data_IF_890974290053
#
_entry.id   IF_890974290053
#
_cell.length_a   1.000
_cell.length_b   1.000
_cell.length_c   1.000
_cell.angle_alpha   90.00
_cell.angle_beta   90.00
_cell.angle_gamma   90.00
#
_symmetry.space_group_name_H-M   'P 1'
#
loop_
_entity.id
_entity.type
_entity.pdbx_description
1 polymer ?
#
# COMPACT_ATOMS: atom_id res chain seq x y z
N UNK A 1 -15.80 11.87 -3.34
CA UNK A 1 -14.52 12.05 -2.48
C UNK A 1 -14.26 13.50 -2.59
N UNK A 2 -13.91 13.92 -3.28
CA UNK A 2 -12.77 15.59 -3.46
C UNK A 2 -14.23 16.64 -3.94
N UNK A 3 -15.19 16.03 -4.94
CA UNK A 3 -16.69 16.79 -4.43
C UNK A 3 -17.11 16.90 -3.59
N UNK A 4 -17.12 16.68 -2.11
CA UNK A 4 -17.74 16.53 -1.45
C UNK A 4 -16.68 17.18 -0.11
N UNK A 5 -15.63 16.51 0.22
CA UNK A 5 -14.57 16.86 0.54
C UNK A 5 -13.54 18.36 0.57
N UNK A 6 -13.68 18.82 -0.19
CA UNK A 6 -12.67 19.87 -0.95
C UNK A 6 -11.46 19.45 -1.03
N UNK A 7 -10.50 19.07 0.34
CA UNK A 7 -9.41 18.40 -0.01
C UNK A 7 -8.95 17.03 0.67
N UNK A 8 -7.88 16.36 0.55
CA UNK A 8 -7.59 15.46 1.16
C UNK A 8 -6.77 15.43 1.99
N UNK A 9 -6.18 15.81 3.81
CA UNK A 9 -5.09 16.16 4.36
C UNK A 9 -4.52 14.74 4.54
N UNK A 10 -5.09 13.44 4.77
CA UNK A 10 -4.67 12.38 5.05
C UNK A 10 -5.15 10.85 4.14
N UNK A 11 -4.43 10.04 4.05
CA UNK A 11 -5.13 8.89 2.93
C UNK A 11 -4.47 7.91 4.15
N UNK A 12 -5.03 6.74 4.38
CA UNK A 12 -5.28 6.03 5.30
C UNK A 12 -5.20 4.28 4.53
N UNK A 13 -4.45 3.43 4.09
CA UNK A 13 -4.69 2.54 3.11
C UNK A 13 -4.55 1.49 4.21
N UNK A 14 -5.70 0.27 4.54
CA UNK A 14 -5.51 -0.69 5.71
C UNK A 14 -6.36 -1.62 4.70
N UNK A 15 -6.83 -1.73 3.89
CA UNK A 15 -7.37 -2.96 3.21
C UNK A 15 -6.30 -4.00 2.64
N UNK A 16 -6.82 -5.72 3.85
CA UNK A 16 -5.56 -6.39 3.46
C UNK A 16 -6.32 -7.87 3.78
N UNK A 17 -6.30 -8.92 3.01
CA UNK A 17 -6.55 -10.45 2.97
C UNK A 17 -5.21 -11.23 3.08
N UNK A 18 -5.03 -12.28 3.94
CA UNK A 18 -4.66 -13.48 3.91
C UNK A 18 -4.93 -14.53 3.20
N UNK A 19 -3.86 -15.31 1.93
CA UNK A 19 -4.62 -16.76 1.49
C UNK A 19 -3.09 -17.89 2.39
N UNK A 20 -4.23 -19.03 2.63
CA UNK A 20 -2.70 -19.80 3.35
C UNK A 20 -2.68 -21.29 2.01
N UNK A 21 -1.46 -20.70 1.53
CA UNK A 21 -0.99 -21.79 0.89
C UNK A 21 0.65 -21.87 0.32
N UNK A 22 1.29 -23.07 0.32
CA UNK A 22 2.96 -22.76 -0.13
C UNK A 22 2.83 -22.27 -0.99
N UNK A 23 3.97 -22.16 -1.39
CA UNK A 23 4.19 -21.21 -2.60
C UNK A 23 3.92 -21.70 -4.80
N UNK A 24 4.36 -23.55 -3.99
CA UNK A 24 4.22 -23.95 -5.38
C UNK A 24 2.73 -24.98 -5.34
N UNK A 25 2.05 -24.64 -4.45
CA UNK A 25 1.10 -25.06 -4.58
C UNK A 25 -0.20 -23.70 -4.70
N UNK A 26 0.19 -22.74 -4.95
CA UNK A 26 -0.27 -21.52 -4.69
C UNK A 26 -1.08 -21.34 -6.33
N UNK A 27 -1.84 -21.03 -6.50
CA UNK A 27 -2.48 -20.77 -8.04
C UNK A 27 -1.90 -19.52 -8.65
N UNK A 28 -2.15 -18.71 -9.88
CA UNK A 28 -1.89 -17.29 -10.15
C UNK A 28 -2.97 -16.65 -9.91
N UNK A 29 -4.18 -17.37 -9.92
CA UNK A 29 -5.24 -16.35 -9.39
C UNK A 29 -5.02 -16.44 -8.04
N UNK A 30 -4.84 -16.45 -6.95
CA UNK A 30 -4.92 -16.66 -5.85
C UNK A 30 -3.68 -15.61 -5.49
N UNK A 31 -2.50 -15.71 -6.17
CA UNK A 31 -1.50 -14.86 -6.18
C UNK A 31 -2.05 -13.43 -6.32
N UNK A 32 -2.83 -13.53 -7.66
CA UNK A 32 -3.42 -12.05 -8.16
C UNK A 32 -4.29 -11.47 -7.15
N UNK A 33 -4.64 -12.22 -6.99
CA UNK A 33 -6.25 -11.49 -5.84
C UNK A 33 -5.57 -10.86 -4.81
N UNK A 34 -4.58 -11.68 -4.08
CA UNK A 34 -3.99 -11.06 -3.16
C UNK A 34 -3.00 -9.94 -3.42
N UNK A 35 -2.47 -9.97 -4.39
CA UNK A 35 -1.92 -9.12 -5.03
C UNK A 35 -2.50 -7.49 -5.14
N UNK A 36 -3.93 -7.76 -5.52
CA UNK A 36 -4.58 -6.86 -5.97
C UNK A 36 -5.06 -6.13 -5.04
N UNK A 37 -5.85 -6.54 -3.63
CA UNK A 37 -6.43 -6.01 -2.67
C UNK A 37 -5.15 -5.08 -1.72
N UNK A 38 -3.39 -5.67 -1.46
CA UNK A 38 -3.05 -5.85 -0.66
C UNK A 38 -2.07 -4.94 -0.72
N UNK A 39 -1.70 -4.79 -2.21
CA UNK A 39 -0.77 -4.10 -2.83
C UNK A 39 -1.18 -2.78 -3.83
N UNK A 40 -1.93 -3.55 -5.07
CA UNK A 40 -2.39 -2.46 -6.45
C UNK A 40 -3.20 -1.70 -5.41
N UNK A 41 -3.76 -1.78 -4.18
CA UNK A 41 -4.67 -1.05 -3.74
C UNK A 41 -4.42 -0.03 -2.97
N UNK A 42 -2.91 -0.26 -2.74
CA UNK A 42 -2.46 1.03 -1.79
C UNK A 42 -1.84 1.85 -2.91
N UNK A 43 -1.28 1.12 -4.10
CA UNK A 43 -1.18 2.03 -5.21
C UNK A 43 -2.14 2.90 -5.74
N UNK A 44 -3.20 2.15 -5.89
CA UNK A 44 -4.03 2.95 -6.67
C UNK A 44 -4.70 4.07 -6.44
N UNK A 45 -4.90 3.76 -4.76
CA UNK A 45 -5.00 5.18 -4.04
C UNK A 45 -4.24 6.40 -3.39
N UNK A 46 -2.97 5.95 -3.30
CA UNK A 46 -1.40 6.72 -3.11
C UNK A 46 -1.51 7.36 -4.69
N UNK A 47 -1.44 7.11 -5.72
CA UNK A 47 -1.69 7.74 -7.13
C UNK A 47 -2.83 8.40 -7.11
N UNK A 48 -3.74 8.29 -6.97
CA UNK A 48 -4.87 9.03 -6.69
C UNK A 48 -5.08 10.41 -6.06
N UNK A 49 -4.66 10.19 -4.92
CA UNK A 49 -4.40 11.29 -3.75
C UNK A 49 -3.10 11.80 -3.90
N UNK A 50 -2.23 11.38 -4.52
CA UNK A 50 -0.93 12.93 -4.43
C UNK A 50 -1.09 13.78 -5.51
N UNK A 51 -1.63 13.55 -6.66
CA UNK A 51 -1.92 15.20 -7.00
C UNK A 51 -2.10 16.33 -6.32
N UNK A 52 -3.43 15.73 -5.75
CA UNK A 52 -4.49 17.00 -4.64
C UNK A 52 -3.06 17.23 -3.42
N UNK A 53 -2.34 16.11 -2.96
CA UNK A 53 -1.34 16.86 -2.09
C UNK A 53 -0.07 17.65 -2.88
N UNK A 54 0.23 17.37 -3.38
CA UNK A 54 1.18 17.96 -4.78
C UNK A 54 0.57 19.64 -4.84
N UNK A 55 -0.65 19.92 -5.21
CA UNK A 55 -1.20 20.81 -5.61
C UNK A 55 -1.29 22.03 -4.14
N UNK A 56 -1.64 21.43 -3.05
CA UNK A 56 -1.09 22.04 -1.71
C UNK A 56 -0.02 22.14 -1.06
N UNK A 57 1.23 21.69 -1.62
CA UNK A 57 2.25 21.18 -1.05
C UNK A 57 2.21 20.56 1.05
N UNK A 58 1.30 19.65 1.17
CA UNK A 58 1.36 18.90 2.50
C UNK A 58 -0.15 17.69 1.84
N UNK A 59 0.37 16.69 3.11
CA UNK A 59 -0.15 15.69 2.96
C UNK A 59 0.34 14.49 3.96
N UNK A 60 -0.56 13.33 4.65
CA UNK A 60 -0.05 12.28 4.87
C UNK A 60 -0.30 10.85 4.21
N UNK A 61 0.68 10.64 3.94
CA UNK A 61 -0.28 8.90 3.62
C UNK A 61 0.40 7.56 4.73
N UNK A 62 -0.53 6.78 5.20
CA UNK A 62 0.26 5.90 5.76
C UNK A 62 -0.91 4.34 5.46
N UNK A 63 -0.08 3.59 5.34
CA UNK A 63 -0.04 2.70 5.06
C UNK A 63 0.07 1.67 5.93
N UNK A 64 -0.85 0.68 6.21
CA UNK A 64 -0.87 -0.58 6.63
C UNK A 64 0.01 -1.45 6.76
N UNK A 65 1.24 -1.57 6.93
CA UNK A 65 2.07 -2.88 6.48
C UNK A 65 1.83 -3.90 7.49
N UNK A 66 2.86 -5.11 8.02
CA UNK A 66 2.55 -6.36 9.27
C UNK A 66 4.08 -6.38 9.32
N UNK A 67 3.82 -6.88 10.62
CA UNK A 67 5.40 -7.90 10.95
C UNK A 67 5.87 -9.28 9.74
N UNK A 68 4.42 -9.79 8.99
CA UNK A 68 5.04 -10.28 8.00
C UNK A 68 5.23 -9.56 6.55
N UNK A 69 5.66 -8.39 6.44
CA UNK A 69 6.67 -7.89 5.34
C UNK A 69 8.04 -7.54 6.06
N UNK A 70 8.03 -8.01 7.18
CA UNK A 70 9.72 -8.14 7.55
C UNK A 70 10.39 -9.21 8.22
N UNK A 71 9.49 -9.77 8.08
CA UNK A 71 10.14 -11.31 8.63
C UNK A 71 8.99 -12.37 7.78
N UNK A 72 9.43 -13.39 7.18
CA UNK A 72 8.70 -14.90 6.47
C UNK A 72 7.96 -15.76 7.52
N UNK A 73 6.83 -15.90 7.08
CA UNK A 73 5.86 -16.76 7.80
C UNK A 73 5.61 -18.14 7.06
N UNK A 74 5.24 -19.60 7.62
CA UNK A 74 5.14 -20.59 7.28
C UNK A 74 3.65 -20.23 6.19
N UNK A 75 3.76 -20.89 5.08
CA UNK A 75 2.46 -21.00 4.21
C UNK A 75 1.57 -19.82 3.82
N UNK A 76 2.45 -18.77 3.98
CA UNK A 76 1.78 -17.70 3.83
C UNK A 76 2.91 -16.42 2.76
N UNK A 77 3.62 -17.00 2.03
CA UNK A 77 4.35 -16.71 1.18
C UNK A 77 3.69 -15.13 0.40
N UNK A 78 2.74 -15.20 -0.36
CA UNK A 78 2.31 -14.12 -0.90
C UNK A 78 1.66 -12.87 -0.04
N UNK A 79 1.22 -13.29 0.74
CA UNK A 79 0.61 -11.76 2.07
C UNK A 79 2.23 -11.40 2.16
N UNK A 80 3.04 -12.16 3.00
CA UNK A 80 4.55 -11.47 3.20
C UNK A 80 5.03 -10.97 2.22
N UNK A 81 4.52 -10.93 0.79
CA UNK A 81 5.85 -10.72 -0.19
C UNK A 81 4.70 -9.05 -0.15
N UNK A 82 4.12 -9.13 -0.30
CA UNK A 82 2.80 -7.84 -0.39
C UNK A 82 2.62 -7.31 0.52
N UNK A 83 3.07 -7.56 1.66
CA UNK A 83 3.51 -6.58 2.94
C UNK A 83 4.99 -5.96 2.97
N UNK A 84 5.67 -6.64 2.77
CA UNK A 84 7.36 -6.58 2.11
C UNK A 84 6.51 -5.17 0.84
N UNK A 85 6.49 -5.37 0.10
CA UNK A 85 5.71 -4.28 -0.76
C UNK A 85 5.28 -3.28 -0.31
N UNK A 86 4.27 -3.60 0.29
CA UNK A 86 3.67 -2.15 0.87
C UNK A 86 4.74 -1.29 1.87
N UNK A 87 5.82 -1.97 2.54
CA UNK A 87 6.72 -1.57 3.49
C UNK A 87 7.58 -0.34 2.58
N UNK A 88 8.41 -1.30 1.47
CA UNK A 88 9.06 -0.83 0.25
C UNK A 88 8.73 0.32 -0.67
N UNK A 89 7.30 0.55 -0.76
CA UNK A 89 6.36 1.34 -1.86
C UNK A 89 6.30 2.39 -0.55
N UNK A 90 5.91 2.42 0.20
CA UNK A 90 6.30 3.49 1.13
C UNK A 90 6.98 4.13 1.58
N UNK A 91 8.10 3.24 1.71
CA UNK A 91 9.37 4.27 1.48
C UNK A 91 9.84 5.17 0.97
N UNK A 92 9.65 4.30 -0.56
CA UNK A 92 9.91 5.06 -2.02
C UNK A 92 9.15 6.21 -2.11
N UNK A 93 7.41 6.19 -2.04
CA UNK A 93 6.52 7.33 -1.75
C UNK A 93 7.43 7.95 -0.92
N UNK A 94 7.53 7.93 0.43
CA UNK A 94 7.78 9.43 1.26
C UNK A 94 9.39 9.83 0.93
N UNK A 95 10.41 9.45 0.15
CA UNK A 95 11.17 10.10 -0.44
C UNK A 95 11.04 11.04 -1.60
N UNK A 96 10.64 10.53 -2.18
CA UNK A 96 10.13 10.95 -3.66
C UNK A 96 9.39 12.37 -3.09
N UNK A 97 8.12 12.29 -2.49
CA UNK A 97 7.35 13.47 -1.90
C UNK A 97 7.96 14.57 -1.20
N UNK A 98 8.92 13.66 -0.02
CA UNK A 98 9.41 14.78 0.90
C UNK A 98 9.43 16.39 0.75
N UNK A 99 10.31 16.71 0.03
CA UNK A 99 10.14 18.21 -0.67
C UNK A 99 9.60 18.87 -1.07
N UNK A 100 7.85 17.91 -1.25
CA UNK A 100 6.57 18.71 -1.55
C UNK A 100 5.88 18.35 0.19
N UNK A 101 6.56 18.37 1.19
CA UNK A 101 6.27 18.43 2.57
C UNK A 101 4.94 17.25 2.50
N UNK A 102 4.95 16.33 2.08
CA UNK A 102 4.38 14.63 1.88
C UNK A 102 4.83 14.18 2.75
N UNK A 103 4.58 13.36 3.68
CA UNK A 103 5.00 12.14 4.24
C UNK A 103 4.67 10.79 3.88
N UNK A 104 5.17 9.69 4.38
CA UNK A 104 4.37 7.92 3.96
C UNK A 104 5.00 7.61 5.62
#
# INVERSE_FOLDING_TARGET
MLSQFGTIDVLINNAGIEIVSPIHEMTLEDWNHILQVNLTGVFLMSKHTLPHMLEKKSGSIINTGSVGGLVGWPDIPAYNATKGGVIQLTKSMAIDYAAHQIRG
#
